data_IF_402757805253
#
_entry.id   IF_402757805253
#
_cell.length_a   1.000
_cell.length_b   1.000
_cell.length_c   1.000
_cell.angle_alpha   90.00
_cell.angle_beta   90.00
_cell.angle_gamma   90.00
#
_symmetry.space_group_name_H-M   'P 1'
#
loop_
_entity.id
_entity.type
_entity.pdbx_description
1 polymer ?
#
# COMPACT_ATOMS: atom_id res chain seq x y z
N UNK A 1 -11.83 3.93 -11.05
CA UNK A 1 -9.83 4.22 -10.19
C UNK A 1 -9.49 2.76 -11.54
N UNK A 2 -8.38 2.65 -11.81
CA UNK A 2 -8.06 1.77 -12.47
C UNK A 2 -7.07 0.50 -11.87
N UNK A 3 -6.97 -0.80 -11.97
CA UNK A 3 -6.33 -1.38 -10.75
C UNK A 3 -4.71 -0.84 -10.98
N UNK A 4 -4.31 -0.39 -12.08
CA UNK A 4 -2.66 -0.05 -12.44
C UNK A 4 -2.49 1.20 -11.44
N UNK A 5 -3.93 1.81 -11.58
CA UNK A 5 -3.53 3.35 -10.99
C UNK A 5 -3.08 3.17 -9.33
N UNK A 6 -4.43 2.17 -8.82
CA UNK A 6 -4.38 1.88 -7.68
C UNK A 6 -2.82 1.02 -6.63
N UNK A 7 -2.07 0.38 -8.00
CA UNK A 7 -0.48 -0.51 -7.36
C UNK A 7 0.11 0.89 -7.51
N UNK A 8 0.25 1.84 -8.31
CA UNK A 8 1.00 3.38 -8.54
C UNK A 8 1.00 4.09 -7.48
N UNK A 9 -0.45 3.93 -6.63
CA UNK A 9 -0.68 4.66 -5.61
C UNK A 9 -0.13 3.92 -4.15
N UNK A 10 -0.64 2.95 -4.25
CA UNK A 10 0.03 2.03 -3.19
C UNK A 10 1.39 2.30 -2.84
N UNK A 11 2.07 1.89 -3.94
CA UNK A 11 3.33 2.03 -3.84
C UNK A 11 4.35 3.86 -3.62
N UNK A 12 3.85 4.50 -4.02
CA UNK A 12 3.89 6.12 -3.84
C UNK A 12 3.31 6.86 -2.28
N UNK A 13 1.96 6.07 -1.84
CA UNK A 13 2.18 6.06 -0.48
C UNK A 13 3.57 5.28 0.97
N UNK A 14 3.60 3.84 0.39
CA UNK A 14 4.37 3.19 0.73
C UNK A 14 5.40 3.99 1.07
N UNK A 15 6.47 4.42 -0.19
CA UNK A 15 7.63 5.33 -0.34
C UNK A 15 7.51 6.53 1.11
N UNK A 16 6.45 6.79 0.78
CA UNK A 16 6.12 8.15 1.85
C UNK A 16 6.28 7.64 2.96
N UNK A 17 5.29 6.56 3.16
CA UNK A 17 5.42 6.12 4.95
C UNK A 17 6.73 5.66 5.51
N UNK A 18 7.66 4.96 4.52
CA UNK A 18 8.98 4.70 4.84
C UNK A 18 10.01 5.59 5.29
N UNK A 19 9.88 7.04 3.68
CA UNK A 19 10.77 8.26 3.81
C UNK A 19 10.09 9.15 5.34
N UNK A 20 9.14 8.93 5.91
CA UNK A 20 8.45 9.89 7.15
C UNK A 20 9.07 8.89 8.32
N UNK A 21 10.08 8.19 8.23
CA UNK A 21 9.85 6.98 9.50
C UNK A 21 8.54 6.74 10.34
N UNK A 22 6.80 6.58 9.46
CA UNK A 22 5.79 6.04 10.04
C UNK A 22 5.41 4.10 10.17
N UNK A 23 6.91 4.14 9.63
CA UNK A 23 6.54 2.63 9.64
C UNK A 23 8.26 1.93 10.31
N UNK A 24 8.31 1.04 10.75
CA UNK A 24 9.85 0.20 11.53
C UNK A 24 9.50 -1.02 10.35
N UNK A 25 10.88 -0.76 9.70
CA UNK A 25 10.78 -2.24 8.83
C UNK A 25 9.52 -2.75 7.85
N UNK A 26 9.10 -3.78 8.01
CA UNK A 26 7.86 -4.91 7.03
C UNK A 26 6.47 -4.29 8.15
N UNK A 27 6.56 -3.39 9.36
CA UNK A 27 5.21 -3.09 9.50
C UNK A 27 4.17 -2.28 9.02
N UNK A 28 3.36 -2.54 8.94
CA UNK A 28 2.11 -1.85 8.37
C UNK A 28 1.92 -2.46 6.60
N UNK A 29 0.28 -2.50 6.91
CA UNK A 29 -0.23 -2.63 5.79
C UNK A 29 -0.81 -1.97 4.69
N UNK A 30 -1.37 -1.18 3.56
CA UNK A 30 -1.85 -0.65 2.76
C UNK A 30 -2.76 -0.99 2.16
N UNK A 31 -4.30 -0.84 1.99
CA UNK A 31 -5.42 -1.41 0.98
C UNK A 31 -6.07 -0.47 0.57
N UNK A 32 -6.59 -0.70 -0.67
CA UNK A 32 -7.78 0.35 -1.33
C UNK A 32 -8.51 -0.46 -1.91
N UNK A 33 -9.65 0.09 -1.88
CA UNK A 33 -10.99 -0.10 -2.27
C UNK A 33 -11.05 -0.53 -3.73
N UNK A 34 -11.42 -1.22 -4.36
CA UNK A 34 -11.29 -1.06 -5.79
C UNK A 34 -12.56 -0.90 -6.35
N UNK A 35 -13.24 -1.75 -5.94
CA UNK A 35 -15.35 -2.15 -5.54
C UNK A 35 -15.87 -2.48 -4.47
N UNK A 36 -17.05 -2.47 -4.52
CA UNK A 36 -17.78 -3.29 -3.10
C UNK A 36 -17.27 -4.14 -2.09
N UNK A 37 -17.11 -5.06 -3.38
CA UNK A 37 -16.35 -6.64 -2.88
C UNK A 37 -14.91 -6.66 -3.29
N UNK A 38 -13.96 -6.03 -3.69
CA UNK A 38 -12.60 -5.67 -3.99
C UNK A 38 -11.97 -5.18 -2.78
N UNK A 39 -10.93 -5.20 -2.25
CA UNK A 39 -9.77 -5.12 -1.84
C UNK A 39 -8.40 -5.05 -2.35
N UNK A 40 -7.84 -4.16 -2.75
CA UNK A 40 -6.08 -4.48 -2.87
C UNK A 40 -5.08 -4.19 -2.15
N UNK A 41 -4.57 -5.17 -1.37
CA UNK A 41 -3.70 -5.17 -0.11
C UNK A 41 -2.51 -5.27 -0.56
N UNK A 42 -1.51 -4.60 0.32
CA UNK A 42 -0.35 -5.05 0.25
C UNK A 42 0.10 -6.35 0.55
N UNK A 43 1.47 -7.13 0.42
CA UNK A 43 1.60 -8.25 0.51
C UNK A 43 2.13 -8.32 2.38
N UNK A 44 2.47 -9.63 3.05
CA UNK A 44 2.39 -9.31 4.43
C UNK A 44 4.16 -9.61 4.26
N UNK A 45 4.82 -8.81 5.57
CA UNK A 45 6.41 -9.29 5.80
C UNK A 45 6.89 -8.75 4.80
N UNK A 46 6.43 -8.12 3.83
CA UNK A 46 7.40 -6.97 2.57
C UNK A 46 7.38 -5.64 3.12
N UNK A 47 8.57 -4.75 3.42
CA UNK A 47 8.64 -3.93 3.54
C UNK A 47 8.05 -2.90 2.64
N UNK A 48 7.75 -1.44 2.72
CA UNK A 48 6.94 -0.10 2.03
C UNK A 48 7.64 0.39 1.33
#
# INVERSE_FOLDING_TARGET
MTLQQAKADIIHVGRRMYDRTYVASNDGNISVRLSDDRLLVTMTGVSK
#
